data_IF_804278763674
#
_entry.id   IF_804278763674
#
_cell.length_a   1.000
_cell.length_b   1.000
_cell.length_c   1.000
_cell.angle_alpha   90.00
_cell.angle_beta   90.00
_cell.angle_gamma   90.00
#
_symmetry.space_group_name_H-M   'P 1'
#
loop_
_entity.id
_entity.type
_entity.pdbx_description
1 polymer ?
#
# COMPACT_ATOMS: atom_id res chain seq x y z
N UNK A 1 -0.73 13.91 -18.04
CA UNK A 1 -1.39 12.46 -16.97
C UNK A 1 -2.15 11.28 -17.85
N UNK A 2 -1.62 10.11 -17.04
CA UNK A 2 -1.92 9.22 -17.72
C UNK A 2 -3.14 8.75 -17.04
N UNK A 3 -4.40 8.04 -18.44
CA UNK A 3 -5.73 7.92 -17.73
C UNK A 3 -5.61 6.09 -16.88
N UNK A 4 -6.59 6.08 -16.44
CA UNK A 4 -6.97 5.41 -14.94
C UNK A 4 -7.16 3.79 -15.66
N UNK A 5 -7.70 3.60 -16.89
CA UNK A 5 -7.73 2.34 -17.38
C UNK A 5 -6.17 1.79 -17.66
N UNK A 6 -5.02 2.88 -17.68
CA UNK A 6 -3.64 3.04 -18.61
C UNK A 6 -3.06 1.95 -17.23
N UNK A 7 -3.59 2.53 -16.14
CA UNK A 7 -2.56 2.53 -14.84
C UNK A 7 -2.17 1.25 -14.82
N UNK A 8 -0.83 0.75 -14.73
CA UNK A 8 -0.23 -0.15 -14.89
C UNK A 8 0.12 -0.91 -13.37
N UNK A 9 0.86 -2.40 -12.80
CA UNK A 9 1.19 -2.31 -11.63
C UNK A 9 2.75 -1.79 -11.58
N UNK A 10 3.66 -1.25 -12.11
CA UNK A 10 4.40 -0.54 -12.69
C UNK A 10 4.70 0.73 -11.73
N UNK A 11 3.10 1.30 -12.44
CA UNK A 11 2.73 3.23 -11.82
C UNK A 11 2.57 2.89 -10.27
N UNK A 12 1.95 1.62 -9.60
CA UNK A 12 1.12 1.88 -8.85
C UNK A 12 3.05 1.59 -7.56
N UNK A 13 3.71 0.13 -8.14
CA UNK A 13 5.24 0.28 -7.61
C UNK A 13 5.85 1.66 -7.52
N UNK A 14 6.14 2.52 -8.83
CA UNK A 14 6.92 3.56 -8.55
C UNK A 14 6.30 4.27 -7.46
N UNK A 15 4.67 4.74 -7.44
CA UNK A 15 4.28 5.46 -6.73
C UNK A 15 4.32 5.32 -4.73
N UNK A 16 4.47 3.77 -4.87
CA UNK A 16 4.43 3.15 -3.51
C UNK A 16 6.60 3.66 -3.21
N UNK A 17 7.55 3.73 -3.80
CA UNK A 17 8.63 3.92 -3.87
C UNK A 17 8.66 5.87 -3.20
N UNK A 18 7.85 6.17 -4.84
CA UNK A 18 8.10 7.51 -4.58
C UNK A 18 7.67 8.48 -2.98
N UNK A 19 6.48 7.67 -2.58
CA UNK A 19 6.29 8.03 -0.85
C UNK A 19 7.31 7.85 -0.27
N UNK A 20 7.93 6.75 -0.16
CA UNK A 20 9.13 6.21 0.36
C UNK A 20 9.65 6.97 0.62
N UNK A 21 10.40 7.81 -0.65
CA UNK A 21 11.54 8.54 -0.99
C UNK A 21 11.29 10.26 -0.21
N UNK A 22 9.94 10.72 -0.53
CA UNK A 22 9.34 11.65 0.15
C UNK A 22 9.40 11.34 1.49
N UNK A 23 8.97 10.19 2.11
CA UNK A 23 8.60 10.20 3.44
C UNK A 23 9.73 9.71 4.23
N UNK A 24 10.52 10.11 4.91
CA UNK A 24 11.46 9.52 5.91
C UNK A 24 11.50 8.70 6.45
N UNK A 25 10.30 8.67 6.83
CA UNK A 25 9.62 7.07 8.13
C UNK A 25 8.55 6.62 7.14
N UNK A 26 9.03 5.93 6.25
CA UNK A 26 8.03 4.63 5.41
C UNK A 26 8.33 3.42 5.82
N UNK A 27 7.92 3.25 6.82
CA UNK A 27 7.95 1.77 7.40
C UNK A 27 6.99 0.58 6.73
N UNK A 28 7.44 -0.31 6.73
CA UNK A 28 6.96 -1.65 6.12
C UNK A 28 5.36 -1.80 6.28
N UNK A 29 4.70 -1.35 7.94
CA UNK A 29 3.49 -1.05 7.95
C UNK A 29 3.02 0.03 7.48
N UNK A 30 3.22 1.39 7.18
CA UNK A 30 2.59 2.10 6.57
C UNK A 30 2.68 2.09 4.87
N UNK A 31 3.61 1.11 4.28
CA UNK A 31 3.73 0.46 2.71
C UNK A 31 2.57 -0.23 2.97
N UNK A 32 2.67 -0.98 3.76
CA UNK A 32 1.47 -2.18 3.21
C UNK A 32 -0.10 -1.69 3.80
N UNK A 33 -0.06 -0.68 4.18
CA UNK A 33 -1.51 -0.02 4.11
C UNK A 33 -2.05 1.08 3.43
N UNK A 34 -0.89 1.76 2.62
CA UNK A 34 -1.26 2.60 1.59
C UNK A 34 -1.25 1.36 0.53
N UNK A 35 -0.83 0.11 0.10
CA UNK A 35 -1.46 -0.87 -0.66
C UNK A 35 -2.03 -1.09 -0.59
N UNK A 36 -2.83 -1.84 0.45
CA UNK A 36 -3.93 -1.72 0.94
C UNK A 36 -5.18 -0.82 0.61
N UNK A 37 -4.97 0.57 1.01
CA UNK A 37 -5.92 1.62 0.12
C UNK A 37 -5.95 1.46 -1.49
N UNK A 38 -4.69 1.03 -1.88
CA UNK A 38 -4.51 1.40 -3.37
C UNK A 38 -5.51 0.32 -3.78
N UNK A 39 -5.24 -1.32 -3.56
CA UNK A 39 -5.87 -2.59 -3.19
C UNK A 39 -7.46 -1.87 -3.86
N UNK A 40 -7.85 -1.33 -2.24
CA UNK A 40 -9.70 -1.42 -2.51
C UNK A 40 -9.97 -0.15 -3.04
N UNK A 41 -9.38 0.62 -3.63
CA UNK A 41 -9.78 1.89 -4.45
C UNK A 41 -9.68 0.91 -6.03
N UNK A 42 -8.84 0.82 -6.76
CA UNK A 42 -9.07 -0.29 -7.56
C UNK A 42 -9.88 -1.54 -7.82
N UNK A 43 -10.22 -1.82 -6.58
CA UNK A 43 -11.41 -3.18 -6.45
C UNK A 43 -12.88 -2.25 -6.96
N UNK A 44 -12.97 -1.27 -6.53
CA UNK A 44 -14.17 -0.35 -6.80
C UNK A 44 -14.18 -0.08 -7.78
N UNK A 45 -13.10 0.30 -8.61
CA UNK A 45 -12.71 0.75 -10.29
C UNK A 45 -13.18 -0.30 -11.10
N UNK A 46 -12.85 -1.63 -11.00
CA UNK A 46 -12.84 -2.52 -11.33
C UNK A 46 -14.36 -3.09 -11.94
N UNK A 47 -14.83 -3.01 -10.01
CA UNK A 47 -16.65 -3.31 -10.11
C UNK A 47 -17.42 -2.25 -11.38
N UNK A 48 -16.55 -0.81 -11.10
CA UNK A 48 -17.84 0.30 -11.99
C UNK A 48 -16.95 -0.23 -13.68
N UNK A 49 -16.55 -1.55 -14.26
CA UNK A 49 -15.36 -1.50 -15.03
C UNK A 49 -15.01 -0.54 -15.85
N UNK A 50 -14.39 0.00 -15.10
CA UNK A 50 -13.74 1.51 -15.84
C UNK A 50 -12.37 0.61 -15.63
N UNK A 51 -11.56 -0.07 -15.38
CA UNK A 51 -10.50 -0.88 -15.37
C UNK A 51 -10.74 -2.60 -15.67
N UNK A 52 -10.03 -3.20 -16.23
CA UNK A 52 -9.97 -4.67 -16.77
C UNK A 52 -9.49 -5.69 -15.50
N UNK A 53 -8.23 -5.32 -14.83
CA UNK A 53 -7.55 -5.68 -13.57
C UNK A 53 -7.21 -4.49 -13.05
N UNK A 54 -7.32 -4.96 -12.07
CA UNK A 54 -6.66 -4.05 -10.52
C UNK A 54 -4.93 -4.34 -10.13
N UNK A 55 -4.50 -3.06 -11.01
CA UNK A 55 -2.88 -3.39 -10.75
C UNK A 55 -2.24 -3.57 -9.88
N UNK A 56 -2.43 -3.49 -8.22
CA UNK A 56 -2.14 -3.51 -6.91
C UNK A 56 -2.73 -5.08 -6.74
N UNK A 57 -2.95 -5.54 -7.33
CA UNK A 57 -3.50 -7.40 -6.87
C UNK A 57 -1.89 -7.94 -6.51
N UNK A 58 -1.32 -7.93 -7.16
CA UNK A 58 -0.18 -8.83 -7.20
C UNK A 58 1.14 -8.33 -6.30
N UNK A 59 1.01 -6.79 -6.14
CA UNK A 59 1.81 -6.16 -4.91
C UNK A 59 2.16 -7.04 -4.57
N UNK A 60 3.33 -7.72 -3.17
CA UNK A 60 3.75 -7.87 -2.00
C UNK A 60 3.75 -7.25 -1.05
N UNK A 61 3.00 -7.78 -0.10
CA UNK A 61 3.39 -6.99 1.13
C UNK A 61 4.61 -7.00 2.11
N UNK A 62 5.43 -5.99 2.47
CA UNK A 62 6.87 -5.96 3.36
C UNK A 62 6.46 -6.95 4.49
N UNK A 63 7.64 -7.35 4.70
CA UNK A 63 7.26 -8.02 6.19
C UNK A 63 7.49 -6.99 7.22
N UNK A 64 6.41 -7.03 8.09
CA UNK A 64 6.43 -6.08 9.55
C UNK A 64 7.05 -6.99 10.80
N UNK A 65 8.30 -6.41 11.05
CA UNK A 65 8.90 -6.36 12.38
C UNK A 65 7.84 -5.73 13.53
N UNK A 66 7.34 -6.72 14.20
CA UNK A 66 6.80 -6.02 15.84
C UNK A 66 7.26 -5.62 16.47
N UNK A 67 7.23 -4.33 16.73
CA UNK A 67 7.98 -3.84 18.23
C UNK A 67 7.07 -4.45 19.46
N UNK A 68 7.75 -5.07 20.35
CA UNK A 68 6.82 -5.64 21.58
C UNK A 68 6.84 -4.42 22.17
N UNK A 69 5.54 -4.06 22.81
CA UNK A 69 5.04 -2.98 23.32
C UNK A 69 5.54 -3.72 24.85
N UNK A 70 6.72 -2.62 25.71
CA UNK A 70 6.73 -2.95 27.02
C UNK A 70 5.60 -2.04 27.72
N UNK A 71 4.73 -2.93 28.17
CA UNK A 71 3.60 -2.28 28.80
C UNK A 71 3.99 -2.34 30.57
N UNK A 72 4.11 -1.32 31.33
CA UNK A 72 4.68 -1.27 32.30
C UNK A 72 3.94 -2.09 33.47
N UNK A 73 3.77 -3.41 33.84
CA UNK A 73 3.52 -4.33 34.63
C UNK A 73 3.47 -3.05 35.99
N UNK A 74 2.44 -2.75 36.39
CA UNK A 74 2.37 -2.50 38.02
C UNK A 74 2.74 -3.31 38.47
N UNK A 75 4.14 -3.97 39.14
CA UNK A 75 4.70 -4.67 39.74
C UNK A 75 4.89 -3.77 41.03
N UNK A 76 3.80 -3.83 42.41
CA UNK A 76 4.25 -2.98 43.20
C UNK A 76 5.88 -2.91 44.10
#
# INVERSE_FOLDING_TARGET
TKPISQIRRRDVVMLLEQIEHIKGDFSAHRYNKYRSYLMSLFNKLLELEAIDINPAREILKQKTTKKIRNIITIED
#
